data_IF_098603257387
#
_entry.id   IF_098603257387
#
_cell.length_a   1.000
_cell.length_b   1.000
_cell.length_c   1.000
_cell.angle_alpha   90.00
_cell.angle_beta   90.00
_cell.angle_gamma   90.00
#
_symmetry.space_group_name_H-M   'P 1'
#
loop_
_entity.id
_entity.type
_entity.pdbx_description
1 polymer ?
#
# COMPACT_ATOMS: atom_id res chain seq x y z
N UNK A 1 -17.07 11.94 -19.03
CA UNK A 1 -16.45 12.24 -19.91
C UNK A 1 -16.91 10.85 -21.32
N UNK A 2 -17.13 11.01 -22.21
CA UNK A 2 -17.95 10.61 -23.20
C UNK A 2 -16.68 9.49 -23.87
N UNK A 3 -15.52 9.56 -23.74
CA UNK A 3 -14.43 8.98 -24.47
C UNK A 3 -13.95 7.31 -23.30
N UNK A 4 -14.22 7.76 -22.25
CA UNK A 4 -14.23 6.79 -21.14
C UNK A 4 -15.40 5.89 -21.19
N UNK A 5 -16.57 6.44 -21.22
CA UNK A 5 -17.92 5.67 -21.03
C UNK A 5 -18.23 4.91 -22.34
N UNK A 6 -17.87 5.06 -23.74
CA UNK A 6 -18.02 4.66 -25.04
C UNK A 6 -17.33 3.20 -24.73
N UNK A 7 -16.04 3.04 -24.26
CA UNK A 7 -15.26 1.63 -24.37
C UNK A 7 -16.51 0.46 -23.29
N UNK A 8 -16.85 1.44 -22.31
CA UNK A 8 -17.49 0.26 -21.37
C UNK A 8 -18.54 -0.07 -21.81
N UNK A 9 -19.31 1.22 -22.60
CA UNK A 9 -20.56 0.44 -22.94
C UNK A 9 -20.55 -0.21 -23.73
N UNK A 10 -19.69 -0.44 -24.83
CA UNK A 10 -19.35 -1.43 -25.91
C UNK A 10 -19.26 -2.60 -25.67
N UNK A 11 -18.63 -2.67 -24.56
CA UNK A 11 -18.43 -4.37 -23.37
C UNK A 11 -19.46 -4.43 -23.02
N UNK A 12 -20.60 -3.48 -22.75
CA UNK A 12 -21.63 -3.77 -21.23
C UNK A 12 -22.95 -4.54 -23.17
N UNK A 13 -22.41 -3.48 -23.93
CA UNK A 13 -23.45 -4.49 -25.31
C UNK A 13 -23.38 -5.59 -25.77
N UNK A 14 -22.11 -5.67 -25.77
CA UNK A 14 -21.77 -7.45 -26.77
C UNK A 14 -22.10 -8.43 -24.52
N UNK A 15 -22.58 -7.79 -23.89
CA UNK A 15 -23.18 -8.75 -22.42
C UNK A 15 -24.52 -8.39 -22.64
N UNK A 16 -24.89 -7.63 -22.98
CA UNK A 16 -26.63 -7.33 -22.48
C UNK A 16 -26.94 -6.51 -24.04
N UNK A 17 -27.05 -7.34 -25.44
CA UNK A 17 -27.80 -6.72 -26.59
C UNK A 17 -28.48 -5.65 -26.57
N UNK A 18 -29.71 -6.23 -25.89
CA UNK A 18 -30.70 -5.12 -25.63
C UNK A 18 -30.06 -3.56 -25.60
N UNK A 19 -28.99 -3.32 -24.90
CA UNK A 19 -28.49 -2.31 -24.55
C UNK A 19 -27.92 -0.91 -26.30
N UNK A 20 -28.11 -1.92 -27.33
CA UNK A 20 -27.67 -1.31 -28.16
C UNK A 20 -28.94 0.06 -28.87
N UNK A 21 -29.86 -0.96 -28.39
CA UNK A 21 -31.18 0.34 -29.11
C UNK A 21 -31.40 1.20 -27.57
N UNK A 22 -30.80 1.09 -26.79
CA UNK A 22 -31.13 1.85 -25.49
C UNK A 22 -30.42 3.37 -25.85
N UNK A 23 -31.09 4.42 -25.23
CA UNK A 23 -30.97 5.96 -25.19
C UNK A 23 -30.57 5.71 -23.96
N UNK A 24 -29.70 6.95 -24.07
CA UNK A 24 -28.98 7.71 -22.23
C UNK A 24 -29.39 8.91 -22.14
N UNK A 25 -30.17 8.72 -21.09
CA UNK A 25 -30.95 9.55 -20.30
C UNK A 25 -30.21 10.63 -19.75
N UNK A 26 -29.31 9.97 -18.92
CA UNK A 26 -27.98 11.06 -18.46
C UNK A 26 -26.46 10.07 -17.91
N UNK A 27 -25.92 11.11 -18.06
CA UNK A 27 -24.60 10.99 -17.89
C UNK A 27 -23.94 11.46 -16.42
N UNK A 28 -23.77 10.78 -15.67
CA UNK A 28 -23.23 11.78 -13.82
C UNK A 28 -21.83 11.37 -14.62
N UNK A 29 -21.03 12.32 -14.20
CA UNK A 29 -19.47 12.53 -13.92
C UNK A 29 -19.54 13.48 -12.76
N UNK A 30 -19.01 13.08 -11.90
CA UNK A 30 -18.04 13.94 -10.73
C UNK A 30 -16.72 13.49 -9.99
N UNK A 31 -16.09 14.19 -9.28
CA UNK A 31 -14.75 14.12 -8.42
C UNK A 31 -15.08 12.79 -7.23
N UNK A 32 -14.49 11.62 -7.44
CA UNK A 32 -14.17 10.73 -5.99
C UNK A 32 -12.99 10.83 -5.44
N UNK A 33 -13.03 10.66 -4.01
CA UNK A 33 -11.85 11.21 -3.16
C UNK A 33 -11.07 9.72 -3.07
N UNK A 34 -9.67 9.94 -3.75
CA UNK A 34 -8.94 8.21 -3.33
C UNK A 34 -7.92 9.07 -2.63
N UNK A 35 -7.22 8.02 -2.30
CA UNK A 35 -6.37 7.99 -1.19
C UNK A 35 -4.91 7.31 -1.72
N UNK A 36 -3.73 7.87 -1.56
CA UNK A 36 -2.73 7.33 -2.14
C UNK A 36 -2.20 6.00 -2.03
N UNK A 37 -3.38 5.05 -1.13
CA UNK A 37 -2.74 3.67 -0.52
C UNK A 37 -3.94 3.05 -1.15
N UNK A 38 -5.32 3.48 -1.37
CA UNK A 38 -6.45 2.85 -1.82
C UNK A 38 -7.34 2.28 -0.55
N UNK A 39 -6.89 2.76 0.55
CA UNK A 39 -7.66 2.78 1.98
C UNK A 39 -8.26 3.88 2.11
N UNK A 40 -9.46 3.54 2.83
CA UNK A 40 -10.24 5.35 3.59
C UNK A 40 -9.46 5.05 4.57
N UNK A 41 -9.88 6.53 5.18
CA UNK A 41 -9.24 7.37 6.43
C UNK A 41 -10.11 7.46 7.67
N UNK A 42 -9.26 6.63 8.66
CA UNK A 42 -10.19 6.53 9.64
C UNK A 42 -9.68 7.58 10.69
N UNK A 43 -10.08 7.95 11.72
CA UNK A 43 -9.15 7.94 13.21
C UNK A 43 -9.27 9.10 13.46
N UNK A 44 -8.41 9.38 14.72
CA UNK A 44 -8.12 10.63 15.24
C UNK A 44 -7.18 11.74 14.67
N UNK A 45 -7.40 12.85 14.50
CA UNK A 45 -5.97 13.70 13.60
C UNK A 45 -4.76 13.44 15.04
N UNK A 46 -3.17 12.81 14.24
CA UNK A 46 -2.17 13.10 15.13
C UNK A 46 -2.13 14.80 15.73
N UNK A 47 -2.57 15.71 14.56
CA UNK A 47 -2.29 17.42 15.22
C UNK A 47 -2.97 17.81 15.67
N UNK A 48 -4.56 17.79 16.10
CA UNK A 48 -5.65 18.20 16.40
C UNK A 48 -6.55 17.18 17.34
N UNK A 49 -6.02 17.59 18.92
CA UNK A 49 -6.76 16.37 19.75
C UNK A 49 -8.51 16.67 19.40
N UNK A 50 -9.26 15.63 19.75
CA UNK A 50 -10.57 15.05 19.07
C UNK A 50 -11.33 16.07 18.06
N UNK A 51 -10.22 15.49 17.10
CA UNK A 51 -10.70 16.07 15.37
C UNK A 51 -10.75 14.35 15.05
N UNK A 52 -11.38 13.86 14.61
CA UNK A 52 -11.84 12.31 14.20
C UNK A 52 -12.10 12.98 12.70
N UNK A 53 -11.43 11.77 11.91
CA UNK A 53 -11.85 12.24 10.42
C UNK A 53 -12.12 10.53 10.05
N UNK A 54 -12.89 10.59 9.03
CA UNK A 54 -13.57 9.56 7.75
C UNK A 54 -14.00 10.09 6.61
N UNK A 55 -12.70 9.72 5.99
CA UNK A 55 -12.70 10.47 4.61
C UNK A 55 -11.73 9.29 3.41
N UNK A 56 -11.89 9.28 2.32
CA UNK A 56 -11.00 9.16 1.60
C UNK A 56 -11.45 7.48 0.98
N UNK A 57 -12.79 7.26 0.71
CA UNK A 57 -13.27 5.84 0.79
C UNK A 57 -13.11 4.85 -0.67
N UNK A 58 -12.45 6.21 -1.64
CA UNK A 58 -12.31 5.19 -2.57
C UNK A 58 -13.10 4.42 -3.09
N UNK A 59 -14.57 5.07 -3.51
CA UNK A 59 -15.66 4.17 -4.41
C UNK A 59 -16.55 3.29 -3.38
N UNK A 60 -16.04 3.05 -1.77
CA UNK A 60 -16.44 2.09 -0.91
C UNK A 60 -17.10 2.55 -0.02
N UNK A 61 -17.70 4.04 0.03
CA UNK A 61 -18.16 5.10 0.77
C UNK A 61 -19.77 4.07 1.36
N UNK A 62 -20.36 3.12 0.74
CA UNK A 62 -22.07 3.06 0.41
C UNK A 62 -21.73 1.90 1.63
N UNK A 63 -20.70 1.00 0.94
CA UNK A 63 -20.55 -0.34 1.66
C UNK A 63 -19.95 0.16 2.79
N UNK A 64 -18.74 0.73 3.07
CA UNK A 64 -18.30 0.57 4.17
C UNK A 64 -18.76 1.69 5.46
N UNK A 65 -19.70 2.59 5.15
CA UNK A 65 -20.24 3.48 5.86
C UNK A 65 -20.81 3.29 7.50
N UNK A 66 -21.31 1.94 7.45
CA UNK A 66 -22.40 1.17 8.40
C UNK A 66 -20.68 0.97 9.71
N UNK A 67 -19.93 0.06 9.09
CA UNK A 67 -18.58 -0.16 10.06
C UNK A 67 -17.88 0.90 10.08
N UNK A 68 -17.84 1.70 9.19
CA UNK A 68 -16.52 3.10 9.65
C UNK A 68 -17.05 3.51 10.38
N UNK A 69 -19.00 4.18 10.35
CA UNK A 69 -19.12 4.58 11.38
C UNK A 69 -19.06 4.61 13.27
N UNK A 70 -19.55 2.93 12.70
CA UNK A 70 -19.77 2.54 14.55
C UNK A 70 -18.17 2.65 14.93
N UNK A 71 -17.32 1.99 14.35
CA UNK A 71 -15.46 2.19 14.69
C UNK A 71 -15.29 3.65 15.27
N UNK A 72 -15.59 4.88 14.38
CA UNK A 72 -15.36 5.87 14.84
C UNK A 72 -16.48 6.37 16.26
N UNK A 73 -17.23 5.79 16.56
CA UNK A 73 -18.21 6.39 17.30
C UNK A 73 -17.84 5.49 18.32
N UNK A 74 -17.03 3.79 18.38
CA UNK A 74 -17.03 3.59 19.75
C UNK A 74 -15.80 4.29 20.24
N UNK A 75 -14.70 4.44 19.07
CA UNK A 75 -13.24 5.33 19.46
C UNK A 75 -13.40 6.04 20.19
N UNK A 76 -14.43 7.14 19.68
CA UNK A 76 -15.04 8.71 20.03
C UNK A 76 -15.14 8.71 21.97
N UNK A 77 -16.08 7.70 22.00
CA UNK A 77 -16.86 7.51 23.35
C UNK A 77 -15.82 6.76 24.42
N UNK A 78 -15.25 5.54 23.46
CA UNK A 78 -14.48 4.65 24.37
C UNK A 78 -12.82 5.40 24.31
N UNK A 79 -12.36 6.36 23.96
CA UNK A 79 -10.77 7.16 23.74
C UNK A 79 -10.26 6.79 22.93
N UNK A 80 -10.29 4.58 22.90
CA UNK A 80 -9.72 3.83 21.71
C UNK A 80 -10.15 2.89 20.72
N UNK A 81 -10.01 2.83 19.57
CA UNK A 81 -10.45 1.81 19.03
C UNK A 81 -10.59 0.40 19.60
N UNK A 82 -11.90 0.22 19.07
CA UNK A 82 -12.14 -1.17 20.09
C UNK A 82 -11.71 -2.13 19.19
N UNK A 83 -11.25 -2.76 18.14
CA UNK A 83 -10.87 -3.33 16.65
C UNK A 83 -9.21 -2.77 16.45
N UNK A 84 -8.47 -3.33 15.81
CA UNK A 84 -7.26 -2.89 14.44
C UNK A 84 -7.74 -2.06 13.75
N UNK A 85 -7.70 -0.84 13.57
CA UNK A 85 -7.93 0.29 12.71
C UNK A 85 -6.57 0.36 12.22
N UNK A 86 -5.17 0.19 12.03
CA UNK A 86 -3.95 0.09 11.85
C UNK A 86 -4.01 0.32 10.24
N UNK A 87 -4.47 -0.19 9.43
CA UNK A 87 -4.85 -0.44 8.10
C UNK A 87 -5.10 0.95 7.41
N UNK A 88 -6.11 1.59 8.54
CA UNK A 88 -7.20 2.58 7.66
C UNK A 88 -6.79 4.20 8.74
N UNK A 89 -5.93 3.46 9.80
CA UNK A 89 -5.68 4.36 10.81
C UNK A 89 -4.86 6.02 10.03
N UNK A 90 -5.61 6.99 10.31
CA UNK A 90 -4.45 8.60 9.60
C UNK A 90 -3.55 8.60 9.62
N UNK A 91 -2.97 8.08 11.08
CA UNK A 91 -1.06 8.43 11.41
C UNK A 91 -0.50 7.43 10.66
N UNK A 92 -1.08 6.16 9.83
CA UNK A 92 -0.05 5.75 8.76
C UNK A 92 0.53 6.58 7.75
N UNK A 93 -0.15 7.75 7.66
CA UNK A 93 0.34 8.70 6.79
C UNK A 93 1.95 9.31 7.07
N UNK A 94 3.17 9.29 6.70
CA UNK A 94 4.01 10.16 6.87
C UNK A 94 4.40 11.60 6.27
N UNK A 95 5.38 12.36 6.30
CA UNK A 95 5.20 13.40 6.07
C UNK A 95 5.16 13.87 4.38
N UNK A 96 5.97 12.47 3.71
CA UNK A 96 6.07 12.25 2.56
C UNK A 96 4.53 12.59 1.41
N UNK A 97 3.62 12.27 2.45
CA UNK A 97 2.19 11.99 1.83
C UNK A 97 1.98 13.60 1.85
N UNK A 98 2.61 14.60 2.09
CA UNK A 98 2.04 16.10 1.86
C UNK A 98 2.68 16.69 0.63
N UNK A 99 3.07 15.93 -0.53
CA UNK A 99 3.70 16.67 -1.39
C UNK A 99 3.10 16.42 -2.33
N UNK A 100 2.36 17.05 -2.99
CA UNK A 100 1.12 17.53 -3.83
C UNK A 100 1.77 16.41 -4.80
N UNK A 101 3.13 16.73 -5.57
CA UNK A 101 3.41 15.94 -6.90
C UNK A 101 4.04 14.06 -5.87
N UNK A 102 4.02 13.87 -5.11
CA UNK A 102 3.39 12.45 -4.24
C UNK A 102 2.55 11.56 -4.33
N UNK A 103 1.27 12.80 -3.98
CA UNK A 103 -0.33 12.63 -4.36
C UNK A 103 -0.79 12.51 -5.13
N UNK A 104 -0.79 13.20 -6.52
CA UNK A 104 -0.90 13.47 -7.60
C UNK A 104 -0.43 11.73 -8.36
N UNK A 105 1.25 11.60 -8.33
CA UNK A 105 0.99 10.25 -8.96
C UNK A 105 0.91 9.01 -8.26
N UNK A 106 1.12 9.28 -7.30
CA UNK A 106 0.53 7.94 -6.44
C UNK A 106 -0.43 7.76 -6.34
N UNK A 107 -1.32 8.80 -6.05
CA UNK A 107 -3.11 8.36 -6.39
C UNK A 107 -3.56 8.01 -7.88
N UNK A 108 -2.71 8.86 -8.51
CA UNK A 108 -3.14 8.25 -10.39
C UNK A 108 -3.28 7.00 -10.34
N UNK A 109 -2.01 6.39 -9.90
CA UNK A 109 -1.84 5.01 -9.91
C UNK A 109 -2.84 3.97 -9.05
N UNK A 110 -3.14 4.67 -8.04
CA UNK A 110 -3.92 3.68 -6.85
C UNK A 110 -5.08 3.82 -7.56
N UNK A 111 -6.10 4.67 -7.82
CA UNK A 111 -7.06 4.92 -8.75
C UNK A 111 -7.13 3.90 -10.14
N UNK A 112 -5.77 3.98 -10.99
CA UNK A 112 -6.03 3.39 -12.12
C UNK A 112 -5.41 1.73 -11.89
N UNK A 113 -5.43 1.02 -10.62
CA UNK A 113 -5.41 -0.03 -10.13
C UNK A 113 -6.65 -0.12 -9.43
N UNK A 114 -7.42 0.22 -8.83
CA UNK A 114 -8.63 0.20 -7.82
C UNK A 114 -9.61 -1.17 -9.08
N UNK A 115 -9.54 -0.74 -10.52
CA UNK A 115 -10.68 -1.69 -11.11
C UNK A 115 -10.01 -1.98 -11.75
N UNK A 116 -8.45 -2.82 -11.64
CA UNK A 116 -7.92 -3.61 -12.38
C UNK A 116 -8.19 -5.21 -11.69
N UNK A 117 -7.57 -6.07 -11.86
CA UNK A 117 -7.81 -7.46 -11.55
C UNK A 117 -5.64 -7.28 -10.69
N UNK A 118 -5.64 -7.52 -9.57
CA UNK A 118 -4.40 -7.30 -9.29
C UNK A 118 -3.33 -8.69 -9.11
N UNK A 119 -2.28 -8.41 -10.12
CA UNK A 119 -1.18 -9.44 -9.63
C UNK A 119 -0.94 -9.55 -8.62
N UNK A 120 -0.33 -10.90 -8.29
CA UNK A 120 0.36 -11.44 -6.65
C UNK A 120 1.35 -10.76 -6.93
N UNK A 121 1.37 -10.02 -5.29
CA UNK A 121 2.37 -9.67 -4.93
C UNK A 121 2.73 -8.17 -5.58
N UNK A 122 1.76 -7.40 -6.69
CA UNK A 122 1.99 -6.27 -7.23
C UNK A 122 2.38 -4.81 -5.86
N UNK A 123 3.09 -3.87 -6.07
CA UNK A 123 3.31 -3.13 -5.58
C UNK A 123 3.50 -1.96 -6.54
N UNK A 124 3.11 -0.42 -6.03
CA UNK A 124 3.27 0.56 -6.18
C UNK A 124 4.45 1.36 -6.72
N UNK A 125 4.79 2.03 -8.50
CA UNK A 125 5.99 2.08 -8.98
C UNK A 125 6.01 3.55 -8.81
N UNK A 126 5.03 4.69 -8.44
CA UNK A 126 5.12 6.03 -8.77
C UNK A 126 5.47 6.61 -7.26
N UNK A 127 6.21 7.44 -7.21
CA UNK A 127 6.55 8.24 -6.54
C UNK A 127 7.82 7.56 -5.58
N UNK A 128 8.71 6.79 -6.41
CA UNK A 128 9.58 6.58 -5.53
C UNK A 128 10.80 6.67 -6.42
N UNK A 129 11.92 6.86 -5.45
CA UNK A 129 12.49 5.80 -4.17
C UNK A 129 11.91 7.38 -3.20
N UNK A 130 11.33 6.71 -1.87
CA UNK A 130 10.97 7.38 -1.01
C UNK A 130 11.66 7.69 0.12
N UNK A 131 12.22 6.55 0.66
CA UNK A 131 13.14 6.45 2.13
C UNK A 131 14.12 5.34 1.80
N UNK A 132 15.13 5.51 1.73
CA UNK A 132 16.56 4.71 0.79
C UNK A 132 17.64 4.49 2.26
N UNK A 133 17.62 3.41 2.55
CA UNK A 133 18.90 2.87 3.87
C UNK A 133 20.55 3.63 3.05
N UNK A 134 21.33 3.75 4.01
CA UNK A 134 22.33 4.08 3.52
C UNK A 134 23.54 3.18 3.09
N UNK A 135 22.85 1.94 2.16
CA UNK A 135 23.12 0.50 1.54
C UNK A 135 22.53 0.60 0.57
N UNK A 136 21.31 1.51 -0.21
CA UNK A 136 20.78 1.61 -0.56
C UNK A 136 21.45 1.53 -2.27
N UNK A 137 22.04 2.39 -2.51
CA UNK A 137 23.06 2.21 -3.83
C UNK A 137 24.48 1.40 -3.61
N UNK A 138 24.96 0.38 -3.08
CA UNK A 138 25.89 -0.61 -2.94
C UNK A 138 24.43 -1.85 -3.30
N UNK A 139 23.14 -1.96 -2.68
CA UNK A 139 22.15 -2.71 -3.10
C UNK A 139 21.62 -3.26 -4.56
N UNK A 140 21.52 -1.89 -4.96
CA UNK A 140 20.98 -1.51 -6.20
C UNK A 140 22.11 -1.79 -7.29
N UNK A 141 23.72 -1.30 -7.20
CA UNK A 141 24.50 -1.71 -8.25
C UNK A 141 24.72 -3.18 -7.70
N UNK A 142 24.21 -4.18 -7.09
CA UNK A 142 24.68 -5.71 -6.81
C UNK A 142 23.36 -6.26 -7.35
N UNK A 143 22.63 -5.51 -7.85
CA UNK A 143 21.22 -5.77 -8.92
C UNK A 143 20.04 -6.33 -8.16
N UNK A 144 19.78 -5.41 -7.06
CA UNK A 144 18.46 -5.61 -6.10
C UNK A 144 17.43 -4.71 -7.29
N UNK A 145 16.47 -6.01 -7.38
CA UNK A 145 15.01 -5.32 -7.63
C UNK A 145 14.34 -4.81 -6.00
N UNK A 146 13.87 -3.68 -6.04
CA UNK A 146 13.33 -3.49 -4.85
C UNK A 146 11.68 -2.95 -5.25
N UNK A 147 11.38 -3.39 -4.08
CA UNK A 147 9.89 -2.93 -3.44
C UNK A 147 9.76 -1.63 -2.80
N UNK A 148 8.67 -1.56 -1.68
CA UNK A 148 8.29 -0.32 -1.09
C UNK A 148 7.64 -1.04 0.38
N UNK A 149 8.30 -0.64 1.28
CA UNK A 149 7.70 -1.01 2.11
C UNK A 149 8.00 -0.24 3.36
N UNK A 150 6.63 0.54 3.62
CA UNK A 150 6.30 1.79 4.47
C UNK A 150 6.98 2.99 4.06
N UNK A 151 7.14 3.31 2.54
CA UNK A 151 7.74 3.96 1.97
C UNK A 151 9.64 4.13 1.89
N UNK A 152 9.91 2.54 2.68
CA UNK A 152 11.10 2.46 2.84
C UNK A 152 11.50 1.52 1.21
N UNK A 153 12.30 2.02 0.50
CA UNK A 153 13.33 0.66 -0.45
C UNK A 153 13.82 -0.32 0.27
N UNK A 154 13.34 -1.15 -0.38
CA UNK A 154 13.96 -3.18 0.09
C UNK A 154 14.30 -3.72 -0.90
N UNK A 155 15.08 -4.66 -1.42
CA UNK A 155 15.40 -5.26 -1.94
C UNK A 155 14.55 -6.24 -1.75
N UNK A 156 13.57 -6.73 -2.83
CA UNK A 156 12.77 -7.79 -2.66
C UNK A 156 13.58 -9.15 -2.98
N UNK A 157 14.45 -9.30 -3.97
CA UNK A 157 15.46 -10.07 -4.64
C UNK A 157 16.80 -9.59 -5.26
N UNK A 158 17.63 -9.84 -5.97
CA UNK A 158 18.92 -9.62 -6.11
C UNK A 158 18.81 -9.77 -7.85
N UNK A 159 18.69 -9.78 -9.01
CA UNK A 159 19.43 -10.09 -10.59
C UNK A 159 20.44 -10.38 -10.85
N UNK A 160 20.69 -11.29 -11.01
CA UNK A 160 22.37 -11.31 -11.71
C UNK A 160 22.20 -10.39 -13.07
N UNK A 161 23.85 -10.80 -13.27
CA UNK A 161 24.16 -9.75 -14.52
C UNK A 161 23.73 -10.07 -15.87
N UNK A 162 23.18 -9.61 -16.60
CA UNK A 162 22.32 -9.40 -17.71
C UNK A 162 20.94 -9.77 -17.44
N UNK A 163 20.47 -9.63 -16.55
CA UNK A 163 18.83 -10.03 -15.74
C UNK A 163 18.14 -8.34 -15.09
N UNK A 164 17.21 -7.91 -16.07
CA UNK A 164 16.59 -6.89 -15.35
C UNK A 164 16.31 -6.95 -14.32
N UNK A 165 16.62 -6.21 -13.57
CA UNK A 165 16.05 -5.99 -12.24
C UNK A 165 14.67 -5.93 -11.48
N UNK A 166 13.87 -6.18 -11.97
CA UNK A 166 12.26 -5.91 -12.32
C UNK A 166 12.06 -6.75 -12.06
N UNK A 167 10.43 -6.92 -11.06
CA UNK A 167 9.20 -7.89 -11.31
C UNK A 167 8.23 -8.28 -12.22
N UNK A 168 8.20 -9.09 -12.63
CA UNK A 168 7.24 -9.40 -13.71
C UNK A 168 6.31 -10.19 -13.37
N UNK A 169 4.95 -9.46 -12.92
CA UNK A 169 4.15 -10.03 -12.65
C UNK A 169 3.45 -11.62 -13.28
N UNK A 170 3.35 -12.39 -12.60
CA UNK A 170 2.35 -13.48 -13.02
C UNK A 170 1.19 -14.26 -11.79
N UNK A 171 0.06 -15.07 -12.44
CA UNK A 171 -0.30 -15.65 -11.54
C UNK A 171 0.26 -17.30 -11.72
N UNK A 172 1.39 -17.61 -12.32
CA UNK A 172 2.12 -18.70 -12.66
C UNK A 172 3.67 -18.35 -11.38
N UNK A 173 4.59 -19.10 -11.54
CA UNK A 173 6.11 -18.73 -11.16
C UNK A 173 6.48 -17.46 -11.89
N UNK A 174 6.26 -16.43 -10.79
CA UNK A 174 7.25 -15.26 -11.24
C UNK A 174 8.78 -15.34 -11.40
N UNK A 175 9.21 -14.08 -12.26
CA UNK A 175 10.60 -14.24 -12.51
C UNK A 175 11.56 -14.36 -11.86
N UNK A 176 11.34 -13.94 -10.51
CA UNK A 176 12.52 -14.20 -9.34
C UNK A 176 12.67 -15.09 -8.64
N UNK A 177 11.30 -16.25 -8.87
CA UNK A 177 11.18 -17.35 -8.58
C UNK A 177 12.75 -18.08 -7.75
N UNK A 178 13.50 -18.47 -9.16
CA UNK A 178 14.78 -19.20 -8.90
C UNK A 178 15.81 -18.70 -8.49
N UNK A 179 15.48 -17.35 -8.04
CA UNK A 179 16.54 -16.00 -7.86
C UNK A 179 17.13 -16.14 -6.33
N UNK A 180 15.17 -15.81 -6.32
CA UNK A 180 15.10 -16.29 -4.54
C UNK A 180 15.02 -17.47 -3.70
N UNK A 181 15.30 -18.52 -4.39
CA UNK A 181 15.49 -19.77 -4.60
C UNK A 181 17.04 -20.07 -4.15
N UNK A 182 17.65 -19.62 -4.75
CA UNK A 182 19.27 -19.21 -4.56
C UNK A 182 19.13 -18.76 -3.03
N UNK A 183 19.19 -17.95 -3.41
CA UNK A 183 19.41 -16.56 -2.17
C UNK A 183 18.84 -17.12 -0.98
N UNK A 184 17.53 -18.14 -0.66
CA UNK A 184 17.28 -19.10 0.20
C UNK A 184 18.03 -20.11 0.29
N UNK A 185 18.99 -20.76 -0.19
CA UNK A 185 19.77 -22.41 -0.39
C UNK A 185 20.77 -21.32 0.41
N UNK A 186 21.70 -20.33 -0.34
CA UNK A 186 23.01 -19.41 0.27
C UNK A 186 22.97 -19.02 1.50
N UNK A 187 21.77 -18.63 1.84
CA UNK A 187 21.83 -18.44 3.45
C UNK A 187 21.17 -19.47 4.04
N UNK A 188 21.23 -20.38 3.83
CA UNK A 188 21.00 -22.02 4.63
C UNK A 188 22.54 -22.37 4.62
N UNK A 189 23.22 -22.37 4.03
CA UNK A 189 24.91 -23.06 3.55
C UNK A 189 25.74 -22.24 3.97
N UNK A 190 25.79 -20.80 3.75
CA UNK A 190 26.52 -19.85 3.91
C UNK A 190 26.22 -18.56 4.75
N UNK A 191 27.30 -17.36 4.65
CA UNK A 191 26.66 -16.41 5.31
C UNK A 191 25.98 -15.29 4.06
N UNK A 192 24.84 -15.12 4.99
CA UNK A 192 24.39 -13.83 4.33
C UNK A 192 24.38 -12.33 5.29
N UNK A 193 23.82 -11.41 4.70
CA UNK A 193 23.63 -10.00 5.06
C UNK A 193 22.53 -9.67 4.78
N UNK A 194 21.91 -9.19 5.78
CA UNK A 194 20.33 -8.88 5.50
C UNK A 194 20.47 -6.93 5.55
N UNK A 195 19.96 -6.17 5.07
CA UNK A 195 19.75 -4.96 5.53
C UNK A 195 18.49 -4.68 5.87
N UNK A 196 18.58 -4.32 7.49
CA UNK A 196 17.49 -3.61 8.23
C UNK A 196 17.33 -2.93 8.97
N UNK A 197 17.79 -1.23 7.52
CA UNK A 197 18.20 -0.20 7.59
C UNK A 197 16.57 -0.14 8.21
N UNK A 198 15.38 -0.25 7.82
CA UNK A 198 14.03 0.15 7.14
C UNK A 198 13.87 -0.60 8.67
N UNK A 199 13.77 -1.27 9.82
CA UNK A 199 13.41 -1.49 10.81
C UNK A 199 12.93 -0.71 12.01
N UNK A 200 12.61 -0.45 12.64
CA UNK A 200 12.41 0.36 13.87
C UNK A 200 13.36 0.01 14.95
N UNK A 201 13.71 0.56 15.76
CA UNK A 201 14.90 0.64 16.55
C UNK A 201 14.38 1.31 17.98
N UNK A 202 14.35 0.70 19.17
CA UNK A 202 13.88 1.02 20.53
C UNK A 202 14.94 0.86 21.45
N UNK A 203 14.98 2.00 22.40
CA UNK A 203 16.07 1.65 23.19
C UNK A 203 14.86 2.12 24.38
N UNK A 204 14.88 0.86 25.32
CA UNK A 204 14.64 0.84 26.32
C UNK A 204 15.66 1.17 27.53
N UNK A 205 15.76 1.87 28.66
CA UNK A 205 16.48 2.59 29.40
C UNK A 205 15.84 2.12 31.15
N UNK A 206 16.35 1.67 32.14
CA UNK A 206 16.11 1.86 33.32
C UNK A 206 15.99 0.20 33.91
N UNK A 207 16.04 0.28 35.10
CA UNK A 207 16.13 -0.58 36.09
C UNK A 207 15.61 -1.75 35.66
N UNK A 208 14.34 -1.76 35.65
CA UNK A 208 13.17 -2.73 35.10
C UNK A 208 13.34 -3.68 33.18
N UNK A 209 13.78 -2.70 32.47
CA UNK A 209 14.05 -2.56 31.72
C UNK A 209 14.08 -4.61 31.04
N UNK A 210 14.85 -4.75 31.68
CA UNK A 210 14.69 -6.34 31.36
C UNK A 210 13.27 -7.09 31.42
N UNK A 211 13.08 -6.75 32.73
CA UNK A 211 11.55 -7.15 33.25
C UNK A 211 10.55 -6.91 32.13
N UNK A 212 10.29 -5.73 31.41
CA UNK A 212 9.37 -5.29 31.06
C UNK A 212 9.37 -6.04 29.75
N UNK A 213 10.70 -6.01 28.91
CA UNK A 213 10.26 -6.73 27.47
C UNK A 213 10.68 -8.24 28.03
N UNK A 214 10.53 -8.65 28.84
CA UNK A 214 10.44 -10.16 29.29
C UNK A 214 9.22 -10.99 29.30
N UNK A 215 8.19 -9.35 30.07
CA UNK A 215 6.60 -9.67 29.92
C UNK A 215 6.11 -9.02 29.07
N UNK A 216 6.62 -8.14 27.80
CA UNK A 216 5.93 -7.46 26.72
C UNK A 216 5.93 -8.99 25.88
N UNK A 217 7.07 -9.10 25.53
CA UNK A 217 7.89 -9.90 24.08
C UNK A 217 8.00 -11.47 24.77
N UNK A 218 7.54 -12.66 23.56
CA UNK A 218 7.98 -13.48 23.46
C UNK A 218 9.52 -13.96 23.30
N UNK A 219 9.73 -14.48 24.12
CA UNK A 219 11.28 -14.75 24.07
C UNK A 219 11.52 -16.37 24.00
#
# INVERSE_FOLDING_TARGET
DWDQFEGLFLQAVGRVPALENAGIRQLINGPEAFTPDGSFILGESPEVRGFFVGAGFNAYGIAANGGAGRALAEWIVGGEPSMDLWPVDIRRFGEHHRETKFLIERTTEATGKHYTMAWPSEEHESGRPLKMSSLYGRLKSGGGCFGSKFGWERPNWFAPDGVEPRDKPSYGRANWFEYVAREHRHTREAVSLFDESSFAKYLLDGPDAEKALSWICAN
#
